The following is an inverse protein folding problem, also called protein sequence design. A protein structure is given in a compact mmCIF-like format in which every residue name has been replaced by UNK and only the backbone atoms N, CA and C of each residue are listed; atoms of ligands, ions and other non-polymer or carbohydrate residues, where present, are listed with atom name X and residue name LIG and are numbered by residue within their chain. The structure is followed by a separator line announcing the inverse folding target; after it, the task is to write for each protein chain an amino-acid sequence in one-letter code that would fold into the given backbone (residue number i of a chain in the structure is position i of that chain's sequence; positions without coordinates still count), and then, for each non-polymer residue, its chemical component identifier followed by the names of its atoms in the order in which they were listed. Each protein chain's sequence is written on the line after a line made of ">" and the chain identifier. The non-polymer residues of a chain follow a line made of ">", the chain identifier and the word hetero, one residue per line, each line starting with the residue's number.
data_IF_075447375987
#
_entry.id   IF_075447375987
#
_cell.length_a   1.000
_cell.length_b   1.000
_cell.length_c   1.000
_cell.angle_alpha   90.00
_cell.angle_beta   90.00
_cell.angle_gamma   90.00
#
_symmetry.space_group_name_H-M   'P 1'
#
loop_
_entity.id
_entity.type
_entity.pdbx_description
1 polymer ?
#
# COMPACT_ATOMS: atom_id res chain seq x y z
N UNK A 1 8.80 2.77 0.17
CA UNK A 1 9.45 2.57 -1.32
C UNK A 1 9.11 2.82 -2.04
N UNK A 2 7.91 1.98 -2.76
CA UNK A 2 7.03 2.54 -3.71
C UNK A 2 6.99 4.07 -3.90
N UNK A 3 6.08 4.67 -3.33
CA UNK A 3 5.63 6.13 -3.12
C UNK A 3 6.99 6.76 -3.39
N UNK A 4 7.69 6.62 -2.58
CA UNK A 4 9.43 7.41 -3.19
C UNK A 4 9.94 7.10 -5.10
N UNK A 5 9.80 6.13 -5.59
CA UNK A 5 10.12 5.58 -6.66
C UNK A 5 9.27 6.38 -7.81
N UNK A 6 7.67 6.58 -7.62
CA UNK A 6 6.84 7.30 -8.01
C UNK A 6 7.19 8.69 -7.95
N UNK A 7 7.51 9.07 -6.76
CA UNK A 7 7.71 10.99 -6.62
C UNK A 7 8.84 11.31 -7.49
N UNK A 8 9.79 10.37 -7.52
CA UNK A 8 11.57 10.80 -8.86
C UNK A 8 10.33 10.63 -9.98
N UNK A 9 9.27 9.97 -10.74
CA UNK A 9 8.80 9.91 -12.06
C UNK A 9 7.84 11.23 -12.25
N UNK A 10 7.53 12.11 -11.32
CA UNK A 10 7.01 13.04 -11.62
C UNK A 10 7.61 14.61 -11.11
N UNK A 11 7.19 15.61 -11.31
CA UNK A 11 7.88 16.98 -10.96
C UNK A 11 7.83 17.09 -9.34
N UNK A 12 8.84 17.30 -8.81
CA UNK A 12 8.46 17.91 -7.22
C UNK A 12 6.76 18.78 -7.16
N UNK A 13 6.20 18.16 -6.09
CA UNK A 13 5.05 19.31 -5.84
C UNK A 13 3.59 18.79 -7.06
N UNK A 14 4.26 18.11 -8.16
CA UNK A 14 2.78 17.74 -9.12
C UNK A 14 2.35 16.81 -9.42
N UNK A 15 1.04 16.81 -10.36
CA UNK A 15 1.22 15.73 -10.70
C UNK A 15 0.97 15.52 -12.49
N UNK A 16 2.40 16.36 -12.83
CA UNK A 16 3.24 16.22 -14.40
C UNK A 16 4.00 15.14 -14.17
N UNK A 17 3.96 14.32 -15.54
CA UNK A 17 5.11 13.01 -15.65
C UNK A 17 6.25 14.01 -15.74
N UNK A 18 7.27 13.71 -15.26
CA UNK A 18 8.71 14.15 -15.80
C UNK A 18 8.93 13.74 -17.36
N UNK A 19 8.85 14.79 -18.33
CA UNK A 19 8.77 14.42 -19.64
C UNK A 19 10.39 14.54 -20.30
N UNK A 20 11.50 14.80 -19.22
CA UNK A 20 13.01 15.56 -19.31
C UNK A 20 13.24 13.90 -19.28
N UNK A 21 12.82 12.72 -18.28
CA UNK A 21 13.17 11.76 -18.79
C UNK A 21 13.07 11.16 -19.40
N UNK A 22 14.22 10.01 -20.40
CA UNK A 22 14.04 9.06 -21.24
C UNK A 22 12.58 8.18 -21.40
N UNK A 23 12.06 7.50 -22.15
CA UNK A 23 11.28 6.57 -21.97
C UNK A 23 11.01 5.47 -21.39
N UNK A 24 12.25 4.76 -21.94
CA UNK A 24 13.03 3.22 -21.20
C UNK A 24 12.72 3.79 -19.14
N UNK A 25 14.14 4.80 -19.10
CA UNK A 25 13.99 5.51 -17.41
C UNK A 25 12.60 4.93 -16.58
N UNK A 26 11.28 6.02 -17.45
CA UNK A 26 10.36 6.17 -17.24
C UNK A 26 9.68 4.15 -17.24
N UNK A 27 9.94 3.47 -17.74
CA UNK A 27 9.14 2.56 -18.11
C UNK A 27 10.26 1.56 -16.99
N UNK A 28 11.37 2.05 -16.59
CA UNK A 28 11.89 1.23 -15.23
C UNK A 28 11.00 1.45 -14.18
N UNK A 29 11.27 2.62 -14.19
CA UNK A 29 9.95 3.15 -13.07
C UNK A 29 9.33 2.11 -12.77
N UNK A 30 8.38 2.44 -13.48
CA UNK A 30 7.37 1.64 -13.55
C UNK A 30 7.34 0.07 -13.54
N UNK A 31 8.41 -0.51 -13.97
CA UNK A 31 8.59 -1.94 -13.78
C UNK A 31 9.02 -2.09 -12.40
N UNK A 32 9.96 -1.17 -11.57
CA UNK A 32 10.54 -1.50 -10.76
C UNK A 32 9.55 -1.31 -9.07
N UNK A 33 8.38 -0.20 -9.62
CA UNK A 33 7.22 0.02 -8.59
C UNK A 33 6.01 -1.22 -9.19
N UNK A 34 6.01 -1.95 -10.29
CA UNK A 34 5.27 -2.86 -10.71
C UNK A 34 6.16 -4.42 -10.28
N UNK A 35 6.59 -4.85 -10.16
CA UNK A 35 8.02 -5.97 -9.19
C UNK A 35 8.12 -5.61 -7.55
N UNK A 36 7.60 -4.82 -7.43
CA UNK A 36 7.37 -4.44 -5.44
C UNK A 36 6.34 -4.88 -5.47
N UNK A 37 5.27 -5.25 -6.66
CA UNK A 37 3.76 -5.74 -5.99
C UNK A 37 3.65 -7.16 -5.49
N UNK A 38 4.55 -8.26 -5.76
CA UNK A 38 4.48 -9.71 -4.92
C UNK A 38 4.42 -9.33 -3.47
N UNK A 39 5.74 -8.45 -3.25
CA UNK A 39 6.12 -8.47 -2.42
C UNK A 39 5.00 -7.96 -0.70
N UNK A 40 4.49 -6.81 -1.71
CA UNK A 40 2.97 -6.36 -0.97
C UNK A 40 2.27 -7.12 -0.75
N UNK A 41 1.90 -8.23 -1.92
CA UNK A 41 1.22 -9.20 -1.39
C UNK A 41 1.66 -10.65 -0.67
N UNK A 42 2.62 -10.70 -0.34
CA UNK A 42 3.24 -11.48 0.46
C UNK A 42 3.03 -11.21 1.38
N UNK A 43 3.63 -9.98 1.95
CA UNK A 43 3.21 -8.87 3.30
C UNK A 43 1.75 -8.74 3.98
N UNK A 44 1.17 -8.60 3.28
CA UNK A 44 -0.49 -8.95 3.35
C UNK A 44 -0.81 -9.95 3.81
N UNK A 45 -0.01 -11.18 3.30
CA UNK A 45 -0.42 -12.31 3.62
C UNK A 45 -0.03 -13.01 5.14
N UNK A 46 0.98 -12.22 5.37
CA UNK A 46 1.81 -12.59 6.46
C UNK A 46 1.03 -11.71 7.03
N UNK A 47 1.07 -10.52 7.28
CA UNK A 47 0.18 -9.89 7.95
C UNK A 47 -1.37 -10.35 8.33
N UNK A 48 -2.00 -10.41 7.99
CA UNK A 48 -3.42 -11.34 8.00
C UNK A 48 -3.45 -12.86 8.54
N UNK A 49 -2.45 -13.31 8.30
CA UNK A 49 -1.99 -14.57 8.94
C UNK A 49 -1.73 -14.45 10.37
N UNK A 50 -0.91 -13.34 11.02
CA UNK A 50 -0.73 -12.73 11.37
C UNK A 50 -2.06 -11.81 13.26
N UNK A 51 -2.57 -10.90 12.40
CA UNK A 51 -3.81 -11.09 12.97
C UNK A 51 -4.58 -11.98 12.69
N UNK A 52 -4.72 -12.74 12.11
CA UNK A 52 -6.08 -14.21 12.31
C UNK A 52 -5.82 -14.63 13.43
N UNK A 53 -4.43 -15.29 13.62
CA UNK A 53 -3.68 -15.48 14.55
C UNK A 53 -4.17 -15.08 16.12
N UNK A 54 -3.47 -13.86 16.08
CA UNK A 54 -3.98 -12.96 17.45
C UNK A 54 -5.42 -12.91 17.48
N UNK A 55 -6.32 -12.98 16.55
CA UNK A 55 -7.52 -12.89 17.26
C UNK A 55 -8.38 -14.18 17.58
N UNK A 56 -7.56 -15.16 17.23
CA UNK A 56 -8.04 -16.94 17.49
C UNK A 56 -7.85 -16.76 19.17
N UNK A 57 -6.30 -16.40 19.54
CA UNK A 57 -5.63 -16.46 20.84
C UNK A 57 -5.92 -15.69 21.92
N UNK A 58 -6.43 -14.18 21.49
CA UNK A 58 -6.80 -13.31 22.04
C UNK A 58 -8.34 -12.86 22.40
N UNK A 59 -8.98 -13.69 21.53
CA UNK A 59 -10.55 -13.04 20.98
C UNK A 59 -11.03 -12.89 21.87
N UNK A 60 -11.46 -13.45 23.68
CA UNK A 60 -11.89 -13.19 24.53
C UNK A 60 -11.56 -12.22 25.30
N UNK A 61 -10.14 -11.25 25.10
CA UNK A 61 -9.60 -10.96 25.88
C UNK A 61 -9.60 -9.09 24.82
N UNK A 62 -10.17 -9.14 23.78
CA UNK A 62 -10.00 -8.18 22.89
C UNK A 62 -10.92 -6.64 23.88
N UNK A 63 -11.77 -6.99 24.18
CA UNK A 63 -12.94 -5.90 25.18
C UNK A 63 -11.62 -5.29 26.28
N UNK A 64 -10.30 -5.95 26.25
CA UNK A 64 -9.77 -5.25 27.98
C UNK A 64 -8.22 -5.07 27.09
N UNK A 65 -8.55 -5.15 25.80
CA UNK A 65 -7.21 -4.52 24.83
C UNK A 65 -7.54 -3.81 23.53
N UNK A 66 -7.62 -2.07 24.47
CA UNK A 66 -8.15 -0.99 23.48
C UNK A 66 -7.56 -1.02 22.04
N UNK A 67 -6.22 -0.50 22.56
CA UNK A 67 -5.19 -0.98 21.24
C UNK A 67 -5.02 -2.19 20.01
N UNK A 68 -5.56 -3.13 20.75
CA UNK A 68 -5.56 -4.05 20.03
C UNK A 68 -6.99 -4.18 18.73
N UNK A 69 -8.45 -3.84 19.13
CA UNK A 69 -9.18 -3.61 18.42
C UNK A 69 -8.81 -2.28 17.65
N UNK A 70 -8.38 -1.26 17.95
CA UNK A 70 -7.96 0.00 17.19
C UNK A 70 -7.14 -0.88 15.84
N UNK A 71 -5.92 -1.30 16.32
CA UNK A 71 -4.73 -2.12 15.40
C UNK A 71 -6.15 -2.67 14.66
N UNK A 72 -7.24 -3.35 14.71
CA UNK A 72 -7.84 -4.70 13.61
C UNK A 72 -8.65 -3.60 13.27
N UNK A 73 -8.95 -2.04 13.74
CA UNK A 73 -9.92 -1.38 12.33
C UNK A 73 -9.03 -0.56 11.82
N UNK A 74 -8.15 -0.38 12.23
CA UNK A 74 -6.75 0.40 11.46
C UNK A 74 -6.84 -0.89 9.99
N UNK A 75 -6.62 -2.03 10.84
CA UNK A 75 -6.31 -3.23 9.86
C UNK A 75 -6.85 -3.22 8.36
N UNK A 76 -8.54 -3.19 8.92
CA UNK A 76 -9.31 -3.42 8.13
C UNK A 76 -9.27 -2.08 6.88
N UNK A 77 -8.85 -1.06 7.15
CA UNK A 77 -9.50 -0.14 6.78
C UNK A 77 -7.90 -0.08 5.77
N UNK A 78 -6.51 -0.45 6.31
CA UNK A 78 -5.34 -0.67 5.64
C UNK A 78 -5.17 -1.07 4.55
N UNK A 79 -6.12 -2.53 4.85
CA UNK A 79 -6.10 -3.88 3.72
C UNK A 79 -6.66 -3.67 3.05
N UNK A 80 -8.04 -2.93 3.18
CA UNK A 80 -9.46 -2.34 2.19
C UNK A 80 -8.50 -1.58 0.91
N UNK A 81 -7.59 -0.80 1.67
CA UNK A 81 -7.41 0.47 0.76
C UNK A 81 -5.89 -0.61 0.00
N UNK A 82 -5.27 -1.21 0.50
CA UNK A 82 -4.26 -1.80 -0.54
C UNK A 82 -4.89 -2.73 -1.50
N UNK A 83 -5.59 -3.35 -1.23
CA UNK A 83 -6.56 -4.03 -2.32
C UNK A 83 -7.22 -3.36 -3.21
N UNK A 84 -7.66 -2.61 -2.82
CA UNK A 84 -8.08 -1.69 -4.11
C UNK A 84 -6.81 -0.99 -5.16
N UNK A 85 -5.91 -0.38 -4.28
CA UNK A 85 -4.68 0.07 -5.23
C UNK A 85 -4.04 -1.16 -5.46
N UNK A 86 -3.85 -2.01 -5.22
CA UNK A 86 -3.75 -3.16 -5.92
C UNK A 86 -4.41 -3.39 -7.52
N UNK A 87 -6.10 -3.91 -6.68
CA UNK A 87 -6.49 -4.14 -7.85
C UNK A 87 -6.96 -3.23 -9.11
N UNK A 88 -7.02 -2.14 -8.73
CA UNK A 88 -7.23 -0.92 -9.65
C UNK A 88 -5.95 -0.73 -10.86
N UNK A 89 -4.62 -0.72 -10.01
CA UNK A 89 -3.86 0.18 -10.40
C UNK A 89 -2.42 -1.12 -10.92
N UNK A 90 -2.26 -1.46 -9.83
CA UNK A 90 -0.87 -2.41 -9.98
C UNK A 90 -0.67 -3.79 -10.52
N UNK A 91 -1.90 -4.45 -10.42
CA UNK A 91 -2.31 -5.54 -11.17
C UNK A 91 -2.72 -4.97 -13.58
N UNK A 92 -3.45 -3.53 -13.25
CA UNK A 92 -3.20 -3.74 -14.65
C UNK A 92 -1.70 -3.14 -14.93
N UNK A 93 -1.02 -2.74 -14.53
CA UNK A 93 0.01 -2.17 -14.44
C UNK A 93 1.38 -3.21 -15.08
N UNK A 94 0.44 -4.62 -13.88
CA UNK A 94 2.26 -5.92 -14.21
C UNK A 94 1.69 -6.32 -15.23
N UNK A 95 0.27 -6.35 -15.77
CA UNK A 95 -0.11 -6.66 -17.01
C UNK A 95 -0.17 -6.38 -18.33
N UNK A 96 0.00 -5.36 -18.15
CA UNK A 96 0.77 -4.61 -19.26
C UNK A 96 2.15 -4.29 -20.03
N UNK A 97 2.74 -4.45 -18.52
CA UNK A 97 3.85 -4.29 -18.57
C UNK A 97 4.62 -5.59 -19.38
N UNK A 98 3.91 -6.64 -19.41
CA UNK A 98 4.61 -8.03 -19.66
C UNK A 98 3.81 -8.60 -21.41
N UNK A 99 2.59 -7.08 -22.04
CA UNK A 99 2.54 -7.37 -23.35
C UNK A 99 3.29 -7.09 -24.13
N UNK A 100 3.75 -7.22 -24.96
CA UNK A 100 4.65 -6.91 -27.17
C UNK A 100 4.01 -7.02 -27.41
N UNK A 101 3.58 -5.76 -28.47
CA UNK A 101 4.46 -4.32 -28.18
C UNK A 101 3.90 -3.90 -26.98
N UNK A 102 4.97 -2.69 -26.08
CA UNK A 102 4.44 -2.31 -24.86
C UNK A 102 3.74 -1.15 -25.13
N UNK A 103 2.43 -0.72 -24.88
CA UNK A 103 1.42 -0.02 -24.38
C UNK A 103 1.99 0.81 -23.65
N UNK A 104 2.56 1.81 -23.90
CA UNK A 104 3.14 3.06 -23.18
C UNK A 104 2.09 4.54 -22.89
N UNK A 105 1.76 4.68 -23.58
CA UNK A 105 0.69 5.62 -23.29
C UNK A 105 -0.09 5.27 -22.34
N UNK A 106 -1.01 3.21 -22.04
CA UNK A 106 -1.81 3.06 -21.33
C UNK A 106 -1.07 2.79 -19.78
N UNK A 107 0.40 2.78 -19.65
CA UNK A 107 0.64 3.10 -18.82
C UNK A 107 0.75 4.14 -18.13
N UNK A 108 1.61 5.19 -18.91
CA UNK A 108 1.55 6.09 -18.46
C UNK A 108 -0.31 6.89 -17.89
N UNK A 109 -1.21 6.52 -18.61
CA UNK A 109 -2.16 6.90 -18.42
C UNK A 109 -2.53 6.55 -17.18
N UNK A 110 -2.99 5.00 -16.85
CA UNK A 110 -2.85 4.23 -15.27
C UNK A 110 -2.02 4.61 -14.22
N UNK A 111 -0.64 5.34 -14.47
CA UNK A 111 -0.24 5.68 -13.74
C UNK A 111 -0.30 7.22 -13.11
N UNK A 112 -0.62 8.14 -13.94
CA UNK A 112 -1.12 9.36 -13.92
C UNK A 112 -2.45 9.40 -13.37
N UNK A 113 -3.93 8.63 -13.35
CA UNK A 113 -4.89 8.14 -12.62
C UNK A 113 -4.23 7.91 -11.22
N UNK A 114 -3.47 6.86 -11.28
CA UNK A 114 -3.13 6.74 -10.03
C UNK A 114 -2.86 7.56 -8.70
N UNK A 115 -2.29 8.90 -9.24
CA UNK A 115 -1.16 9.58 -8.50
C UNK A 115 -2.78 10.77 -8.48
N UNK A 116 -2.92 11.27 -9.39
CA UNK A 116 -4.85 11.63 -8.92
C UNK A 116 -5.62 10.94 -8.57
N UNK A 117 -6.05 10.17 -7.86
CA UNK A 117 -7.27 9.72 -7.47
C UNK A 117 -7.00 8.79 -6.18
N UNK A 118 -5.47 8.30 -6.39
CA UNK A 118 -5.43 7.14 -5.54
C UNK A 118 -4.12 7.39 -4.76
N UNK A 119 -3.77 8.87 -4.41
CA UNK A 119 -3.02 9.32 -3.33
C UNK A 119 -3.19 9.43 -1.92
N UNK A 120 -4.37 10.18 -2.13
CA UNK A 120 -5.23 9.92 -1.06
C UNK A 120 -5.33 8.52 -0.27
N UNK A 121 -5.87 7.91 -1.00
CA UNK A 121 -6.07 6.62 0.20
C UNK A 121 -4.28 5.54 0.24
N UNK A 122 -3.42 5.90 -1.08
CA UNK A 122 -2.22 5.76 -0.36
C UNK A 122 -2.01 5.79 0.43
N UNK A 123 -1.83 7.35 1.08
CA UNK A 123 -1.36 7.47 2.13
C UNK A 123 -2.44 7.77 3.34
N UNK A 124 -3.63 7.70 3.25
CA UNK A 124 -4.23 7.09 4.61
C UNK A 124 -4.07 5.18 4.81
N UNK A 125 -3.44 4.92 4.22
CA UNK A 125 -3.74 3.39 3.69
C UNK A 125 -1.95 3.17 4.99
N UNK A 126 -1.22 4.07 4.46
CA UNK A 126 0.32 4.10 5.02
C UNK A 126 0.32 4.59 6.31
N UNK A 127 -0.41 5.56 6.77
CA UNK A 127 -0.74 5.90 8.34
C UNK A 127 -1.75 4.81 8.76
N UNK A 128 -2.48 4.21 8.25
CA UNK A 128 -2.78 3.29 9.22
C UNK A 128 -1.39 2.31 9.80
N UNK A 129 -0.42 2.08 8.40
CA UNK A 129 0.41 0.78 8.58
C UNK A 129 1.54 1.04 9.41
N UNK A 130 1.26 2.67 9.81
CA UNK A 130 2.48 3.28 10.77
C UNK A 130 2.08 3.04 12.12
N UNK A 131 0.44 3.26 12.30
CA UNK A 131 0.00 3.84 13.51
C UNK A 131 -0.42 2.23 13.87
N UNK A 132 -0.43 0.96 13.21
CA UNK A 132 -0.55 -0.47 14.01
C UNK A 132 0.69 -0.45 14.65
N UNK A 133 1.89 -0.30 13.84
CA UNK A 133 3.05 -0.37 14.17
C UNK A 133 3.28 0.25 15.27
N UNK A 134 2.93 1.76 16.11
CA UNK A 134 3.05 2.20 16.80
C UNK A 134 2.07 1.41 18.32
N UNK A 135 0.66 1.11 17.64
CA UNK A 135 0.10 0.41 18.89
C UNK A 135 0.43 -0.77 19.40
N UNK A 136 1.30 -1.58 18.34
CA UNK A 136 1.89 -2.89 19.01
C UNK A 136 3.18 -2.56 19.79
N UNK A 137 4.03 -1.58 19.75
CA UNK A 137 5.27 -1.06 20.17
C UNK A 137 4.58 -0.59 21.52
N UNK A 138 4.10 0.46 21.59
CA UNK A 138 3.78 1.49 22.62
C UNK A 138 2.23 0.86 23.29
N UNK A 139 1.57 0.20 22.92
CA UNK A 139 -0.04 -0.36 23.72
C UNK A 139 -0.60 0.43 24.93
N UNK A 140 -0.51 1.65 24.53
CA UNK A 140 -1.30 2.96 25.45
C UNK A 140 -2.63 2.76 25.68
N UNK A 141 -3.39 1.47 25.49
CA UNK A 141 -4.38 1.60 25.82
C UNK A 141 -4.86 -0.23 26.62
N UNK A 142 -3.69 -0.79 27.05
CA UNK A 142 -3.77 -1.63 28.01
C UNK A 142 -3.83 -1.58 29.20
N UNK A 143 -5.66 -1.61 29.34
CA UNK A 143 -5.69 -1.58 30.99
C UNK A 143 -4.77 -3.03 32.02
N UNK A 144 -4.53 -2.54 33.17
CA UNK A 144 -4.01 -3.00 34.50
C UNK A 144 -5.06 -4.15 34.61
N UNK A 145 -5.26 -5.44 34.65
CA UNK A 145 -6.16 -6.15 35.42
C UNK A 145 -5.91 -5.44 36.58
N UNK A 146 -7.26 -5.10 37.36
CA UNK A 146 -7.75 -5.28 39.02
C UNK A 146 -7.69 -6.21 39.59
#
# INVERSE_FOLDING_TARGET
>A
MRSVVVFSLFRPFTVELNTALPAEARLQGYRIAAEQTPYVWAGLGIFLLGVGAMVGSMGGRLRTHGWLFMALVLAVVAVGGELWLALVYDIPVVRLSVVEPLPMEQIEELVVRRVREAGVVATMTALCEWTILLLFVWRPLEQEEP
#
